data_IF_135879174174
#
_entry.id   IF_135879174174
#
_cell.length_a   1.000
_cell.length_b   1.000
_cell.length_c   1.000
_cell.angle_alpha   90.00
_cell.angle_beta   90.00
_cell.angle_gamma   90.00
#
_symmetry.space_group_name_H-M   'P 1'
#
loop_
_entity.id
_entity.type
_entity.pdbx_description
1 polymer ?
#
# COMPACT_ATOMS: atom_id res chain seq x y z
N UNK A 1 -15.79 13.85 -0.90
CA UNK A 1 -16.37 13.00 -1.37
C UNK A 1 -15.58 11.62 -0.97
N UNK A 2 -16.28 10.77 -0.29
CA UNK A 2 -15.55 9.16 0.03
C UNK A 2 -15.42 8.62 -1.32
N UNK A 3 -14.53 8.16 -1.74
CA UNK A 3 -14.13 7.10 -2.28
C UNK A 3 -14.29 5.79 -1.62
N UNK A 4 -15.24 4.58 -2.42
CA UNK A 4 -14.82 3.70 -1.58
C UNK A 4 -13.61 2.64 -1.26
N UNK A 5 -13.48 1.48 -0.44
CA UNK A 5 -12.04 1.36 0.35
C UNK A 5 -11.80 0.06 -1.17
N UNK A 6 -13.43 -0.57 -1.50
CA UNK A 6 -13.15 -1.48 -2.57
C UNK A 6 -13.69 -1.23 -3.63
N UNK A 7 -13.10 -1.01 -4.91
CA UNK A 7 -13.70 -1.05 -5.91
C UNK A 7 -13.29 -1.95 -6.76
N UNK A 8 -14.58 -2.36 -7.39
CA UNK A 8 -14.44 -3.22 -8.82
C UNK A 8 -13.45 -3.14 -9.80
N UNK A 9 -12.51 -4.35 -9.99
CA UNK A 9 -11.42 -3.96 -10.99
C UNK A 9 -12.52 -3.68 -12.63
N UNK A 10 -13.21 -4.30 -12.80
CA UNK A 10 -13.97 -4.31 -13.98
C UNK A 10 -14.73 -2.04 -14.40
N UNK A 11 -14.62 -1.53 -12.97
CA UNK A 11 -14.76 -0.38 -13.89
C UNK A 11 -13.84 0.63 -14.30
N UNK A 12 -12.61 0.27 -14.51
CA UNK A 12 -11.87 0.48 -15.40
C UNK A 12 -11.73 -0.41 -16.65
N UNK A 13 -11.67 -1.62 -16.33
CA UNK A 13 -11.43 -3.19 -17.04
C UNK A 13 -12.90 -3.67 -17.49
N UNK A 14 -13.62 -2.89 -18.30
CA UNK A 14 -15.20 -3.43 -18.89
C UNK A 14 -14.81 -4.58 -19.12
N UNK A 15 -14.25 -5.07 -19.71
CA UNK A 15 -14.18 -6.45 -20.52
C UNK A 15 -13.57 -7.62 -19.31
N UNK A 16 -13.01 -7.23 -17.93
CA UNK A 16 -13.45 -8.26 -17.48
C UNK A 16 -14.34 -8.90 -16.44
N UNK A 17 -15.79 -7.87 -16.50
CA UNK A 17 -16.67 -7.95 -15.71
C UNK A 17 -17.25 -9.80 -16.37
N UNK A 18 -16.96 -10.24 -17.38
CA UNK A 18 -17.43 -11.11 -18.45
C UNK A 18 -16.53 -12.34 -18.25
N UNK A 19 -15.41 -12.07 -17.83
CA UNK A 19 -14.10 -12.85 -17.65
C UNK A 19 -14.35 -13.73 -16.33
N UNK A 20 -14.54 -14.99 -16.04
CA UNK A 20 -14.54 -15.49 -15.34
C UNK A 20 -13.33 -15.66 -14.44
N UNK A 21 -12.08 -15.70 -15.12
CA UNK A 21 -11.30 -15.91 -14.63
C UNK A 21 -10.42 -14.08 -13.94
N UNK A 22 -11.02 -13.14 -14.15
CA UNK A 22 -10.26 -12.35 -14.04
C UNK A 22 -11.40 -11.10 -12.92
N UNK A 23 -12.67 -11.50 -12.99
CA UNK A 23 -13.77 -10.52 -12.59
C UNK A 23 -13.89 -10.55 -11.57
N UNK A 24 -13.16 -10.64 -10.25
CA UNK A 24 -12.97 -11.10 -9.02
C UNK A 24 -12.27 -10.45 -8.36
N UNK A 25 -11.11 -9.80 -9.29
CA UNK A 25 -10.15 -8.65 -8.98
C UNK A 25 -10.72 -7.36 -8.74
N UNK A 26 -9.94 -6.85 -7.56
CA UNK A 26 -10.06 -5.62 -7.36
C UNK A 26 -9.54 -4.77 -6.50
N UNK A 27 -9.90 -3.44 -6.65
CA UNK A 27 -8.60 -2.33 -5.96
C UNK A 27 -9.01 -1.82 -4.41
N UNK A 28 -7.66 -2.07 -3.82
CA UNK A 28 -8.31 -1.84 -2.64
C UNK A 28 -8.00 -0.23 -1.99
N UNK A 29 -8.28 0.61 -1.45
CA UNK A 29 -7.60 2.21 -1.44
C UNK A 29 -7.33 2.45 -3.09
N UNK A 30 -6.15 3.33 -3.01
CA UNK A 30 -5.78 3.45 -4.22
C UNK A 30 -4.11 3.13 -4.62
N UNK A 31 -3.97 2.30 -3.57
CA UNK A 31 -2.19 1.81 -4.57
C UNK A 31 -2.26 0.57 -4.38
N UNK A 32 -3.56 -0.69 -4.20
CA UNK A 32 -3.17 -1.93 -4.24
C UNK A 32 -3.94 -2.64 -5.09
N UNK A 33 -4.04 -3.76 -5.97
CA UNK A 33 -4.81 -4.40 -6.51
C UNK A 33 -4.43 -6.22 -5.74
N UNK A 34 -5.62 -6.23 -5.63
CA UNK A 34 -6.26 -7.35 -4.92
C UNK A 34 -6.48 -8.76 -5.89
N UNK A 35 -5.89 -9.80 -6.39
CA UNK A 35 -6.18 -10.95 -7.01
C UNK A 35 -6.20 -11.96 -6.19
N UNK A 36 -7.97 -12.10 -5.98
CA UNK A 36 -8.18 -13.60 -4.48
C UNK A 36 -8.19 -14.73 -5.34
N UNK A 37 -7.88 -15.48 -4.61
CA UNK A 37 -7.56 -16.83 -5.30
C UNK A 37 -8.88 -17.51 -5.16
N UNK A 38 -9.33 -17.99 -6.18
CA UNK A 38 -11.34 -18.59 -5.27
C UNK A 38 -10.58 -20.19 -5.81
N UNK A 39 -10.14 -20.83 -7.04
CA UNK A 39 -9.67 -22.27 -7.22
C UNK A 39 -9.05 -23.04 -6.07
N UNK A 40 -9.82 -24.14 -6.30
CA UNK A 40 -9.20 -25.42 -5.36
C UNK A 40 -7.75 -25.56 -5.44
N UNK A 41 -7.22 -25.98 -4.47
CA UNK A 41 -5.63 -26.39 -4.86
C UNK A 41 -5.60 -28.07 -4.85
N UNK A 42 -4.68 -28.23 -5.85
CA UNK A 42 -4.52 -29.31 -6.71
C UNK A 42 -3.78 -30.56 -5.12
N UNK A 43 -4.40 -31.46 -5.21
CA UNK A 43 -3.96 -32.33 -4.08
C UNK A 43 -2.38 -32.95 -4.23
N UNK A 44 -1.95 -33.09 -5.60
CA UNK A 44 -0.74 -33.75 -6.30
C UNK A 44 0.17 -32.52 -6.01
N UNK A 45 0.16 -31.56 -6.33
CA UNK A 45 0.94 -30.44 -6.56
C UNK A 45 1.12 -29.44 -5.04
N UNK A 46 0.16 -29.60 -4.56
CA UNK A 46 -0.39 -28.80 -3.21
C UNK A 46 -0.29 -27.42 -3.65
N UNK A 47 -0.37 -27.02 -5.01
CA UNK A 47 -0.88 -25.56 -5.16
C UNK A 47 -1.98 -25.49 -5.67
N UNK A 48 -2.36 -23.80 -5.86
CA UNK A 48 -3.60 -23.68 -6.60
C UNK A 48 -2.56 -23.38 -7.67
N UNK A 49 -3.39 -23.57 -9.67
CA UNK A 49 -3.05 -22.47 -10.11
C UNK A 49 -4.36 -21.41 -10.51
N UNK A 50 -3.30 -19.99 -10.49
CA UNK A 50 -4.59 -18.82 -10.36
C UNK A 50 -3.84 -17.78 -11.79
N UNK A 51 -4.76 -17.37 -12.36
CA UNK A 51 -5.04 -16.36 -13.44
C UNK A 51 -5.10 -15.69 -12.90
N UNK A 52 -4.44 -14.50 -12.90
CA UNK A 52 -4.70 -12.98 -12.64
C UNK A 52 -4.18 -12.01 -14.25
N UNK A 53 -4.94 -10.63 -13.99
CA UNK A 53 -4.25 -9.84 -15.47
C UNK A 53 -3.63 -8.54 -14.43
N UNK A 54 -2.23 -7.86 -14.96
CA UNK A 54 -1.76 -7.03 -14.42
C UNK A 54 -2.06 -5.87 -14.87
N UNK A 55 -2.95 -4.57 -14.64
CA UNK A 55 -3.30 -3.27 -15.91
C UNK A 55 -1.95 -2.89 -16.04
N UNK A 56 -2.16 -1.69 -16.88
CA UNK A 56 -0.53 -0.75 -17.27
C UNK A 56 0.11 -0.62 -15.94
N UNK A 57 1.52 0.12 -16.46
CA UNK A 57 2.39 0.46 -15.68
C UNK A 57 3.01 -0.89 -14.73
N UNK A 58 3.89 -0.43 -14.14
CA UNK A 58 4.76 -1.27 -13.03
C UNK A 58 3.98 -1.73 -11.95
N UNK A 59 3.92 -2.90 -11.16
CA UNK A 59 3.67 -3.64 -10.54
C UNK A 59 4.15 -4.42 -9.17
N UNK A 60 4.27 -4.61 -8.05
CA UNK A 60 5.34 -5.13 -7.31
C UNK A 60 4.41 -6.21 -6.10
N UNK A 61 4.23 -7.24 -5.97
CA UNK A 61 3.89 -8.32 -5.28
C UNK A 61 4.45 -7.95 -4.09
N UNK A 62 3.15 -7.36 -2.96
CA UNK A 62 3.57 -7.04 -1.45
C UNK A 62 4.11 -7.59 -1.11
N UNK A 63 4.09 -8.86 -0.53
CA UNK A 63 4.99 -9.54 0.14
C UNK A 63 5.71 -10.27 -0.44
N UNK A 64 5.95 -10.13 -1.19
CA UNK A 64 7.63 -10.79 -2.15
C UNK A 64 8.37 -9.57 -2.28
N UNK A 65 7.61 -8.34 -2.65
CA UNK A 65 8.37 -7.12 -3.36
C UNK A 65 8.93 -8.09 -5.48
N UNK A 66 8.96 -8.57 -5.83
CA UNK A 66 9.02 -9.02 -7.11
C UNK A 66 8.09 -8.11 -7.88
N UNK A 67 8.24 -7.84 -8.95
CA UNK A 67 8.12 -6.91 -9.92
C UNK A 67 7.70 -7.24 -11.17
N UNK A 68 6.22 -6.91 -11.47
CA UNK A 68 5.49 -7.33 -12.33
C UNK A 68 5.10 -6.49 -13.74
N UNK A 69 5.50 -6.56 -15.09
CA UNK A 69 5.18 -5.72 -15.41
C UNK A 69 3.72 -5.46 -15.97
N UNK A 70 2.92 -4.34 -16.17
CA UNK A 70 1.64 -4.41 -16.38
C UNK A 70 1.13 -4.79 -17.94
N UNK A 71 -0.25 -4.44 -18.04
CA UNK A 71 -0.59 -4.66 -19.33
C UNK A 71 -0.41 -6.21 -19.47
N UNK A 72 -0.52 -7.50 -18.94
CA UNK A 72 -0.04 -8.44 -18.39
C UNK A 72 -1.26 -9.89 -18.04
N UNK A 73 -1.58 -10.68 -18.77
CA UNK A 73 -2.18 -12.18 -17.97
C UNK A 73 -0.67 -12.94 -17.38
N UNK A 74 -1.47 -12.93 -16.12
CA UNK A 74 -0.38 -14.10 -15.48
C UNK A 74 -1.02 -15.46 -15.12
N UNK A 75 -0.03 -16.28 -15.08
CA UNK A 75 -0.82 -17.24 -14.43
C UNK A 75 0.10 -17.73 -13.65
N UNK A 76 0.34 -18.42 -11.93
CA UNK A 76 0.97 -18.24 -10.95
C UNK A 76 0.92 -19.83 -10.67
N UNK A 77 1.68 -20.33 -9.61
CA UNK A 77 0.96 -21.03 -8.88
C UNK A 77 1.54 -20.45 -6.86
N UNK A 78 0.30 -20.98 -6.30
CA UNK A 78 0.00 -19.94 -5.38
C UNK A 78 -0.14 -21.34 -3.87
N UNK A 79 0.57 -20.84 -2.56
CA UNK A 79 0.15 -21.66 -1.80
C UNK A 79 -1.00 -21.09 -1.01
N UNK A 80 -1.16 -22.38 0.09
CA UNK A 80 -2.74 -22.04 0.99
C UNK A 80 -2.41 -20.49 1.81
N UNK A 81 -1.22 -19.82 1.72
CA UNK A 81 -0.77 -19.05 3.16
C UNK A 81 -0.37 -17.81 1.69
N UNK A 82 -0.60 -17.70 0.45
CA UNK A 82 -0.08 -16.88 -0.44
C UNK A 82 -1.32 -16.11 -0.60
N UNK A 83 -1.44 -15.02 -0.86
CA UNK A 83 -2.11 -13.82 -1.56
C UNK A 83 -1.92 -12.67 -2.22
N UNK A 84 -2.10 -13.21 -3.53
CA UNK A 84 -1.33 -12.32 -5.00
C UNK A 84 -2.59 -10.83 -4.49
N UNK A 85 -1.43 -9.57 -3.43
CA UNK A 85 -1.60 -8.45 -3.74
C UNK A 85 -0.25 -7.37 -4.33
N UNK A 86 -0.89 -6.84 -5.30
CA UNK A 86 0.24 -6.10 -5.75
C UNK A 86 -0.13 -4.97 -5.74
N UNK A 87 1.11 -4.12 -5.46
CA UNK A 87 1.23 -2.70 -5.03
C UNK A 87 1.79 -1.55 -6.60
N UNK A 88 0.87 -0.71 -6.76
CA UNK A 88 1.30 -0.08 -8.19
C UNK A 88 3.40 0.75 -8.07
N UNK A 89 3.64 1.03 -8.73
CA UNK A 89 5.45 1.51 -9.10
C UNK A 89 4.60 3.14 -8.40
N UNK A 90 5.48 3.43 -7.62
CA UNK A 90 4.97 4.64 -6.69
C UNK A 90 3.97 4.66 -5.12
N UNK A 91 3.76 3.09 -4.80
CA UNK A 91 2.77 3.23 -3.76
C UNK A 91 3.37 3.61 -2.85
N UNK A 92 2.76 3.83 -1.97
CA UNK A 92 3.17 4.25 -0.18
C UNK A 92 2.19 3.93 1.08
N UNK A 93 2.93 2.57 1.48
CA UNK A 93 1.88 1.98 1.76
C UNK A 93 2.10 2.00 3.59
N UNK A 94 1.03 2.86 4.73
CA UNK A 94 1.87 2.60 5.89
C UNK A 94 1.38 1.79 6.51
N UNK A 95 2.01 0.42 6.96
CA UNK A 95 1.90 -0.24 7.89
C UNK A 95 2.12 -0.10 9.81
N UNK A 96 0.79 -0.49 10.33
CA UNK A 96 1.07 -0.60 12.08
C UNK A 96 1.42 -1.97 12.58
N UNK A 97 2.83 -2.46 13.11
CA UNK A 97 2.86 -3.55 13.64
C UNK A 97 1.88 -3.33 14.73
N UNK A 98 0.78 -3.25 15.01
CA UNK A 98 0.39 -4.06 16.21
C UNK A 98 -0.68 -4.96 15.87
N UNK A 99 -0.55 -5.93 16.85
CA UNK A 99 -1.26 -6.98 17.18
C UNK A 99 -2.40 -7.14 17.89
N UNK A 100 -2.60 -6.11 18.38
CA UNK A 100 -4.11 -5.98 19.46
C UNK A 100 -5.23 -5.04 18.85
N UNK A 101 -6.32 -5.96 18.31
CA UNK A 101 -7.13 -5.07 17.57
C UNK A 101 -8.20 -4.36 18.32
N UNK A 102 -8.16 -4.24 19.45
CA UNK A 102 -8.87 -3.56 20.66
C UNK A 102 -8.61 -2.60 20.77
N UNK A 103 -7.24 -2.00 20.78
CA UNK A 103 -6.39 -0.76 20.73
C UNK A 103 -6.62 -0.14 20.12
N UNK A 104 -7.47 1.18 20.42
CA UNK A 104 -8.05 2.01 19.31
C UNK A 104 -7.01 3.55 19.51
N UNK A 105 -5.76 3.48 20.11
CA UNK A 105 -5.15 4.59 19.74
C UNK A 105 -4.66 4.67 18.56
N UNK A 106 -3.76 5.92 18.64
CA UNK A 106 -2.78 5.70 17.41
C UNK A 106 -1.49 4.95 17.41
N UNK A 107 -1.14 4.18 16.24
CA UNK A 107 0.09 3.46 16.38
C UNK A 107 1.38 4.78 16.65
N UNK A 108 2.07 4.07 17.48
CA UNK A 108 3.26 5.07 17.39
C UNK A 108 4.95 4.61 16.85
N UNK A 109 4.39 3.64 15.91
CA UNK A 109 5.57 3.30 15.69
C UNK A 109 5.01 2.68 14.23
N UNK A 110 5.10 3.09 12.95
CA UNK A 110 4.35 3.14 11.81
C UNK A 110 5.74 2.56 10.49
N UNK A 111 5.29 1.05 9.80
CA UNK A 111 6.06 1.16 8.85
C UNK A 111 5.98 1.73 7.43
N UNK A 112 6.26 2.23 7.17
CA UNK A 112 6.38 2.89 5.26
C UNK A 112 6.52 2.24 4.25
N UNK A 113 6.20 1.24 3.45
CA UNK A 113 6.48 0.32 2.64
C UNK A 113 6.19 1.55 1.53
N UNK A 114 7.57 1.86 0.49
CA UNK A 114 7.43 2.59 -0.54
C UNK A 114 8.34 1.58 -1.87
N UNK A 115 7.23 1.44 -3.09
CA UNK A 115 7.41 0.64 -4.24
C UNK A 115 7.80 1.44 -5.33
N UNK A 116 9.51 1.94 -5.74
CA UNK A 116 9.63 2.63 -6.44
C UNK A 116 9.33 2.77 -7.83
N UNK A 117 9.81 3.69 -8.41
CA UNK A 117 9.45 3.71 -9.85
C UNK A 117 9.00 5.28 -10.52
N UNK A 118 7.78 5.89 -9.90
CA UNK A 118 7.03 6.67 -10.02
C UNK A 118 7.63 7.70 -8.94
N UNK A 119 7.29 9.10 -8.81
CA UNK A 119 6.86 10.09 -7.74
C UNK A 119 5.48 10.04 -7.22
N UNK A 120 5.25 10.04 -5.78
CA UNK A 120 3.79 10.21 -5.45
C UNK A 120 3.54 10.38 -4.14
N UNK A 121 2.63 11.15 -3.93
CA UNK A 121 1.92 11.40 -2.57
C UNK A 121 0.92 10.87 -1.99
N UNK A 122 1.04 10.38 -0.72
CA UNK A 122 0.03 9.75 0.06
C UNK A 122 0.06 10.84 1.67
N UNK A 123 -1.89 10.89 2.06
CA UNK A 123 -1.99 11.65 2.73
C UNK A 123 -2.58 10.47 3.77
N UNK A 124 -2.26 10.35 4.97
CA UNK A 124 -2.54 9.41 6.09
C UNK A 124 -3.46 10.50 6.60
N UNK A 125 -4.40 9.82 7.10
CA UNK A 125 -5.73 10.29 8.00
C UNK A 125 -5.72 9.61 9.07
N UNK A 126 -5.96 10.10 10.13
CA UNK A 126 -6.04 9.34 11.35
C UNK A 126 -6.82 10.55 12.21
N UNK A 127 -7.70 9.47 12.86
CA UNK A 127 -8.94 10.07 13.98
C UNK A 127 -8.98 8.75 15.33
N UNK A 128 -9.60 9.41 15.75
CA UNK A 128 -9.98 8.62 17.03
C UNK A 128 -10.70 6.81 16.77
N UNK A 129 -11.24 6.70 15.94
CA UNK A 129 -11.45 5.75 15.46
C UNK A 129 -13.09 5.18 15.85
N UNK A 130 -13.96 5.84 17.13
CA UNK A 130 -14.96 5.63 17.89
C UNK A 130 -15.59 6.95 17.97
N UNK A 131 -15.70 8.35 17.74
CA UNK A 131 -16.18 9.28 17.94
C UNK A 131 -16.53 10.15 16.85
N UNK A 132 -17.54 11.39 16.27
CA UNK A 132 -18.02 11.82 14.98
C UNK A 132 -16.67 12.97 15.57
N UNK A 133 -15.57 13.20 16.42
CA UNK A 133 -14.96 14.52 16.88
C UNK A 133 -14.44 15.09 15.52
N UNK A 134 -13.79 14.31 14.40
CA UNK A 134 -13.38 14.39 13.24
C UNK A 134 -13.67 15.72 12.62
N UNK A 135 -15.04 15.72 12.87
CA UNK A 135 -16.34 17.10 11.99
C UNK A 135 -15.81 18.43 12.96
N UNK A 136 -15.27 18.54 13.71
CA UNK A 136 -15.29 19.38 14.72
C UNK A 136 -13.20 19.22 14.41
N UNK A 137 -12.97 18.84 13.84
CA UNK A 137 -11.35 18.91 13.28
C UNK A 137 -10.36 17.79 14.19
N UNK A 138 -10.89 17.58 15.04
CA UNK A 138 -9.99 16.11 15.75
C UNK A 138 -9.74 14.99 15.03
N UNK A 139 -8.53 15.58 14.07
CA UNK A 139 -8.10 14.19 13.14
C UNK A 139 -6.44 14.72 12.94
N UNK A 140 -5.73 14.04 12.38
CA UNK A 140 -4.22 14.64 11.72
C UNK A 140 -4.57 13.70 10.68
N UNK A 141 -3.96 14.65 9.73
CA UNK A 141 -3.26 14.40 7.87
C UNK A 141 -1.97 14.73 7.95
N UNK A 142 -1.54 13.75 7.59
CA UNK A 142 0.19 13.10 7.64
C UNK A 142 0.11 13.11 6.08
N UNK A 143 1.11 14.25 5.14
CA UNK A 143 1.42 14.16 3.65
C UNK A 143 2.57 12.99 4.09
N UNK A 144 2.70 12.07 3.06
CA UNK A 144 4.67 11.55 2.88
C UNK A 144 4.32 11.69 1.36
N UNK A 145 5.40 12.40 1.01
CA UNK A 145 5.67 12.76 -0.31
C UNK A 145 7.12 11.95 -0.77
N UNK A 146 6.76 11.27 -1.51
CA UNK A 146 7.71 10.37 -2.49
C UNK A 146 8.30 10.76 -3.70
N UNK A 147 9.57 11.34 -3.83
CA UNK A 147 10.02 11.67 -4.82
C UNK A 147 10.90 10.80 -5.41
N UNK A 148 10.85 10.15 -6.56
CA UNK A 148 11.79 9.98 -7.13
C UNK A 148 12.85 10.11 -8.69
N UNK A 149 14.31 10.29 -8.25
CA UNK A 149 15.04 11.01 -9.75
C UNK A 149 15.79 9.96 -9.83
N UNK A 150 16.21 9.57 -10.79
CA UNK A 150 17.79 8.86 -11.18
C UNK A 150 17.89 7.72 -10.09
N UNK A 151 17.13 6.98 -10.24
CA UNK A 151 17.80 6.36 -8.23
C UNK A 151 17.92 7.18 -7.28
N UNK A 152 17.64 7.95 -7.36
CA UNK A 152 17.54 8.72 -5.55
C UNK A 152 15.95 8.57 -5.11
N UNK A 153 16.42 8.39 -4.10
CA UNK A 153 14.57 8.46 -3.49
C UNK A 153 14.61 9.63 -2.40
N UNK A 154 13.73 10.22 -2.26
CA UNK A 154 13.08 11.48 -1.19
C UNK A 154 12.38 11.13 -0.65
N UNK A 155 12.15 10.92 0.84
CA UNK A 155 11.01 11.07 1.30
C UNK A 155 10.31 11.69 2.32
N UNK A 156 9.82 12.60 2.30
CA UNK A 156 9.22 14.10 2.95
C UNK A 156 7.86 13.64 3.74
N UNK A 157 8.12 13.22 5.27
CA UNK A 157 7.14 13.50 6.24
C UNK A 157 6.11 14.74 6.89
N UNK A 158 5.14 15.44 7.05
CA UNK A 158 5.10 16.45 7.46
C UNK A 158 3.39 16.69 8.00
N UNK A 159 2.99 16.79 8.66
CA UNK A 159 1.56 17.19 9.10
C UNK A 159 1.42 18.13 8.32
N UNK A 160 -0.34 17.87 7.84
CA UNK A 160 -0.27 19.18 6.99
C UNK A 160 -1.80 19.99 7.45
N UNK A 161 -2.72 19.07 8.39
CA UNK A 161 -4.18 19.73 8.71
C UNK A 161 -4.36 19.11 9.79
N UNK A 162 -5.16 19.11 11.11
CA UNK A 162 -6.05 19.30 11.68
C UNK A 162 -5.50 19.08 13.34
N UNK A 163 -6.16 18.99 14.78
CA UNK A 163 -6.20 19.45 15.50
C UNK A 163 -4.95 18.42 16.39
N UNK A 164 -4.11 18.81 16.94
CA UNK A 164 -2.93 18.17 17.84
C UNK A 164 -2.66 17.18 18.81
N UNK A 165 -4.20 17.60 19.66
CA UNK A 165 -4.83 16.58 20.52
C UNK A 165 -4.99 15.55 20.38
N UNK A 166 -4.79 14.32 19.65
CA UNK A 166 -5.08 12.90 19.60
C UNK A 166 -3.86 12.17 18.31
N UNK A 167 -2.90 13.06 18.23
CA UNK A 167 -1.76 12.38 17.89
C UNK A 167 -1.00 12.38 18.92
N UNK A 168 0.09 10.88 18.72
CA UNK A 168 1.25 10.33 19.61
C UNK A 168 2.18 11.25 19.88
N UNK A 169 2.84 11.54 20.80
CA UNK A 169 3.53 12.77 21.45
C UNK A 169 5.06 12.33 20.42
N UNK A 170 5.36 11.17 20.29
CA UNK A 170 6.68 10.46 20.08
C UNK A 170 5.90 9.30 18.81
N UNK A 171 6.40 9.47 17.24
CA UNK A 171 6.34 8.34 16.67
C UNK A 171 7.57 7.91 15.49
N UNK A 172 7.87 6.98 15.65
CA UNK A 172 8.84 6.24 15.03
C UNK A 172 8.67 5.68 13.74
N UNK A 173 9.25 6.33 12.72
CA UNK A 173 8.89 6.02 11.24
C UNK A 173 10.70 4.90 10.50
N UNK A 174 9.80 3.78 10.42
CA UNK A 174 10.57 2.78 9.86
C UNK A 174 10.76 2.52 8.07
N UNK A 175 11.79 3.14 7.17
CA UNK A 175 11.40 3.64 6.12
C UNK A 175 11.41 2.26 5.03
N UNK A 176 10.73 1.29 4.29
CA UNK A 176 11.03 0.24 3.79
C UNK A 176 11.15 0.58 1.97
N UNK A 177 12.20 0.63 1.14
CA UNK A 177 11.85 0.60 -0.10
C UNK A 177 12.46 -0.87 -0.50
N UNK A 178 10.99 -1.40 -1.22
CA UNK A 178 10.60 -2.29 -2.10
C UNK A 178 11.75 -2.61 -3.26
N UNK A 179 12.05 -3.47 -2.87
CA UNK A 179 13.29 -4.49 -4.67
C UNK A 179 14.22 -2.97 -4.86
N UNK A 180 14.88 -2.77 -4.16
CA UNK A 180 15.44 -1.43 -4.53
C UNK A 180 17.18 -2.31 -3.93
N UNK A 181 18.40 -2.03 -4.62
CA UNK A 181 19.69 -2.10 -4.02
C UNK A 181 19.84 -1.73 -2.86
N UNK A 182 21.23 -1.89 -2.16
CA UNK A 182 21.47 -1.26 -1.16
C UNK A 182 22.05 -0.10 -1.28
N UNK A 183 21.27 1.30 -0.53
CA UNK A 183 22.06 2.19 -1.09
C UNK A 183 23.22 2.85 -0.27
N UNK A 184 23.55 3.67 -1.29
CA UNK A 184 25.38 3.92 -0.92
C UNK A 184 25.45 5.19 0.21
N UNK A 185 24.00 5.56 0.11
CA UNK A 185 24.31 6.54 1.28
C UNK A 185 22.81 6.85 2.00
N UNK A 186 22.57 7.34 3.15
CA UNK A 186 21.27 7.76 3.46
C UNK A 186 21.61 9.18 4.39
N UNK A 187 20.99 10.07 4.34
CA UNK A 187 20.90 11.61 4.71
C UNK A 187 18.91 11.71 5.64
N UNK A 188 19.15 11.78 6.72
CA UNK A 188 18.00 12.29 7.27
C UNK A 188 17.97 13.42 7.68
N UNK A 189 17.21 14.25 7.40
CA UNK A 189 16.89 15.95 8.24
C UNK A 189 15.81 15.83 9.19
N UNK A 190 15.81 16.47 10.42
CA UNK A 190 14.86 16.95 11.26
C UNK A 190 14.68 18.31 11.74
N UNK A 191 13.37 19.22 11.01
CA UNK A 191 13.15 20.68 10.69
C UNK A 191 14.37 20.89 9.89
N UNK A 192 14.79 20.47 8.98
CA UNK A 192 15.58 20.56 7.85
C UNK A 192 17.21 20.61 8.50
N UNK A 193 17.43 20.23 9.56
CA UNK A 193 18.83 19.98 10.49
C UNK A 193 19.10 18.36 9.73
N UNK A 194 20.26 18.16 9.99
CA UNK A 194 20.96 16.91 9.67
C UNK A 194 21.32 16.32 10.66
N UNK A 195 20.74 14.79 10.70
CA UNK A 195 20.82 14.40 11.96
C UNK A 195 22.01 13.47 11.52
#
# INVERSE_FOLDING_TARGET
AGTPLIQPFYYNYMWVYDDDLYKNQYYFGSQLLVCPILEPKDPVMNRTIHRFFVPDGVWYDLVTGKKFPGNKKYISFFREDDYPVFAHAGSIIPFSNRSDYNNIGLPTDLEIQIFPGVSNTYTLFEDDGITSLYKEGYYLKTSIDYNYLRNNYTVIIRSIDGKSGIAPEKRNYKMVFRNTKQADSVTVYFNANKL
#
